data_IF_264947524625
#
_entry.id   IF_264947524625
#
_cell.length_a   1.000
_cell.length_b   1.000
_cell.length_c   1.000
_cell.angle_alpha   90.00
_cell.angle_beta   90.00
_cell.angle_gamma   90.00
#
_symmetry.space_group_name_H-M   'P 1'
#
loop_
_entity.id
_entity.type
_entity.pdbx_description
1 polymer ?
#
# COMPACT_ATOMS: atom_id res chain seq x y z
N UNK A 1 -5.61 -22.82 9.77
CA UNK A 1 -5.08 -21.62 10.60
C UNK A 1 -5.74 -21.11 11.17
N UNK A 2 -5.56 -20.60 12.84
CA UNK A 2 -6.61 -19.95 13.73
C UNK A 2 -6.56 -18.16 12.94
N UNK A 3 -7.49 -17.69 12.90
CA UNK A 3 -7.67 -16.46 12.59
C UNK A 3 -6.73 -15.74 13.74
N UNK A 4 -6.22 -14.28 12.69
CA UNK A 4 -4.96 -13.66 13.98
C UNK A 4 -6.05 -12.69 14.02
N UNK A 5 -5.96 -12.16 15.40
CA UNK A 5 -7.29 -11.29 16.00
C UNK A 5 -6.07 -9.98 16.59
N UNK A 6 -6.17 -9.16 15.42
CA UNK A 6 -5.11 -7.47 15.57
C UNK A 6 -5.73 -7.18 16.70
N UNK A 7 -4.29 -6.53 17.39
CA UNK A 7 -4.07 -6.09 18.33
C UNK A 7 -4.20 -4.31 17.58
N UNK A 8 -3.40 -4.32 16.27
CA UNK A 8 -4.01 -2.76 16.14
C UNK A 8 -5.11 -2.72 15.57
N UNK A 9 -5.10 -0.98 15.29
CA UNK A 9 -6.55 -0.59 15.24
C UNK A 9 -6.41 0.27 13.34
N UNK A 10 -7.39 0.58 13.12
CA UNK A 10 -7.36 1.08 11.64
C UNK A 10 -7.13 2.33 11.74
N UNK A 11 -6.08 2.73 11.10
CA UNK A 11 -5.29 3.54 10.83
C UNK A 11 -5.13 4.57 9.39
N UNK A 12 -5.32 5.87 9.56
CA UNK A 12 -5.54 6.48 8.30
C UNK A 12 -5.25 8.04 8.23
N UNK A 13 -4.93 8.81 7.12
CA UNK A 13 -4.76 10.10 7.62
C UNK A 13 -5.75 10.83 7.98
N UNK A 14 -5.70 12.57 8.49
CA UNK A 14 -6.83 13.50 8.70
C UNK A 14 -7.93 13.41 7.52
N UNK A 15 -7.60 13.22 6.09
CA UNK A 15 -8.42 13.05 4.87
C UNK A 15 -10.12 12.24 5.21
N UNK A 16 -9.24 10.79 5.96
CA UNK A 16 -10.65 10.43 5.47
C UNK A 16 -10.88 9.58 6.97
N UNK A 17 -10.24 10.35 7.86
CA UNK A 17 -10.42 9.63 9.49
C UNK A 17 -11.87 9.78 9.61
N UNK A 18 -12.72 10.70 9.70
CA UNK A 18 -14.32 10.80 10.06
C UNK A 18 -15.14 10.23 8.75
N UNK A 19 -14.66 9.97 7.76
CA UNK A 19 -15.63 9.84 6.91
C UNK A 19 -15.83 8.17 6.94
N UNK A 20 -17.54 8.73 6.90
CA UNK A 20 -18.44 7.21 7.02
C UNK A 20 -18.69 6.65 5.94
N UNK A 21 -18.97 4.72 5.82
CA UNK A 21 -18.68 4.16 4.93
C UNK A 21 -19.47 4.49 4.13
N UNK A 22 -19.95 4.31 2.60
CA UNK A 22 -20.82 4.29 1.68
C UNK A 22 -21.11 3.22 1.20
N UNK A 23 -22.28 2.90 0.65
CA UNK A 23 -22.45 1.48 0.21
C UNK A 23 -22.40 1.61 -1.17
N UNK A 24 -21.13 1.16 -2.39
CA UNK A 24 -21.69 1.06 -3.54
C UNK A 24 -21.71 0.26 -4.20
N UNK A 25 -21.96 -0.03 -5.23
CA UNK A 25 -22.28 -1.42 -6.06
C UNK A 25 -21.29 -1.17 -7.58
N UNK A 26 -21.18 -2.38 -8.46
CA UNK A 26 -20.79 -2.36 -9.21
C UNK A 26 -21.72 -1.63 -10.71
N UNK A 27 -21.20 -0.65 -11.24
CA UNK A 27 -22.14 -0.08 -12.38
C UNK A 27 -21.57 -0.97 -13.69
N UNK A 28 -21.84 -1.23 -14.42
CA UNK A 28 -21.94 -1.62 -15.96
C UNK A 28 -22.22 -0.35 -17.36
N UNK A 29 -23.26 0.11 -16.80
CA UNK A 29 -24.13 0.92 -17.66
C UNK A 29 -24.79 1.84 -17.73
N UNK A 30 -24.72 2.98 -15.99
CA UNK A 30 -25.46 4.27 -15.97
C UNK A 30 -24.41 5.17 -15.27
N UNK A 31 -24.09 6.06 -15.94
CA UNK A 31 -23.21 7.02 -15.30
C UNK A 31 -24.48 8.07 -14.33
N UNK A 32 -24.18 7.67 -12.91
CA UNK A 32 -24.70 8.26 -11.86
C UNK A 32 -23.34 9.30 -11.58
N UNK A 33 -23.67 10.47 -11.40
CA UNK A 33 -22.79 11.25 -10.80
C UNK A 33 -22.64 11.03 -8.99
N UNK A 34 -21.49 10.45 -9.14
CA UNK A 34 -21.41 9.89 -7.86
C UNK A 34 -20.69 10.92 -7.38
N UNK A 35 -21.24 10.83 -5.86
CA UNK A 35 -20.58 12.19 -5.36
C UNK A 35 -18.75 11.80 -4.49
N UNK A 36 -18.63 10.80 -5.13
CA UNK A 36 -17.40 10.14 -4.81
C UNK A 36 -15.79 10.52 -5.40
N UNK A 37 -15.82 11.51 -6.39
CA UNK A 37 -15.08 12.21 -7.09
C UNK A 37 -13.99 13.44 -6.10
N UNK A 38 -14.51 13.57 -4.77
CA UNK A 38 -13.83 14.02 -3.88
C UNK A 38 -12.12 13.21 -3.67
N UNK A 39 -12.51 12.03 -3.41
CA UNK A 39 -11.47 11.43 -2.83
C UNK A 39 -11.01 10.41 -3.75
N UNK A 40 -10.32 10.79 -4.83
CA UNK A 40 -9.99 9.48 -5.55
C UNK A 40 -8.25 9.72 -5.79
N UNK A 41 -7.88 8.59 -6.17
CA UNK A 41 -6.35 8.49 -6.37
C UNK A 41 -5.36 9.27 -5.42
N UNK A 42 -6.03 8.81 -4.34
CA UNK A 42 -4.84 9.19 -3.13
C UNK A 42 -3.67 8.54 -2.33
N UNK A 43 -2.62 8.56 -2.86
CA UNK A 43 -1.71 7.97 -2.19
C UNK A 43 -1.12 8.66 -0.86
N UNK A 44 -1.70 7.47 -0.24
CA UNK A 44 -0.83 7.89 1.54
C UNK A 44 0.27 7.16 1.92
N UNK A 45 1.31 7.88 2.75
CA UNK A 45 2.52 7.22 3.28
C UNK A 45 2.26 7.25 4.96
N UNK A 46 2.96 5.88 5.61
CA UNK A 46 2.61 5.36 6.63
C UNK A 46 4.46 5.04 7.15
N UNK A 47 4.59 5.52 8.03
CA UNK A 47 6.23 5.65 8.78
C UNK A 47 5.71 5.13 10.13
N UNK A 48 6.23 3.89 10.65
CA UNK A 48 7.04 3.62 12.35
C UNK A 48 8.00 2.97 12.61
N UNK A 49 8.56 4.21 13.17
CA UNK A 49 9.91 3.79 14.14
C UNK A 49 9.64 2.52 15.19
N UNK A 50 10.57 1.85 15.36
CA UNK A 50 10.73 1.12 16.47
C UNK A 50 12.20 0.36 16.40
N UNK A 51 12.32 -0.28 17.93
CA UNK A 51 13.98 -0.15 18.15
C UNK A 51 13.59 -2.05 18.69
N UNK A 52 14.91 -2.62 18.59
CA UNK A 52 15.03 -3.88 18.79
C UNK A 52 16.25 -4.27 20.11
N UNK A 53 16.36 -4.48 20.97
CA UNK A 53 17.45 -4.84 21.65
C UNK A 53 18.09 -6.05 21.19
N UNK A 54 17.25 -7.07 20.74
CA UNK A 54 18.19 -8.19 20.31
C UNK A 54 17.36 -8.60 18.69
N UNK A 55 17.98 -9.31 18.00
CA UNK A 55 17.45 -10.07 16.78
C UNK A 55 16.15 -11.12 17.18
N UNK A 56 14.91 -11.40 16.89
CA UNK A 56 13.92 -12.25 17.32
C UNK A 56 14.57 -13.68 16.03
N UNK A 57 13.88 -14.61 16.59
CA UNK A 57 14.24 -15.50 16.40
C UNK A 57 12.89 -16.17 14.64
N UNK A 58 11.86 -14.62 15.05
CA UNK A 58 10.79 -15.31 14.01
C UNK A 58 10.33 -13.59 14.12
N UNK A 59 9.65 -13.14 12.99
CA UNK A 59 9.39 -11.84 12.64
C UNK A 59 7.97 -12.07 12.04
N UNK A 60 7.21 -11.86 12.13
CA UNK A 60 5.84 -11.75 11.39
C UNK A 60 5.25 -10.80 11.38
N UNK A 61 5.07 -9.95 9.82
CA UNK A 61 4.17 -8.60 9.75
C UNK A 61 2.57 -9.24 9.39
N UNK A 62 1.73 -9.09 10.48
CA UNK A 62 0.17 -9.23 9.53
C UNK A 62 -0.23 -7.83 9.42
N UNK A 63 -1.17 -7.63 7.87
CA UNK A 63 -0.89 -6.22 7.39
C UNK A 63 -1.53 -6.61 6.31
N UNK A 64 -2.78 -5.30 6.43
CA UNK A 64 -3.95 -5.35 5.11
C UNK A 64 -4.41 -3.72 4.82
N UNK A 65 -4.66 -3.16 3.83
CA UNK A 65 -5.06 -2.02 3.52
C UNK A 65 -6.53 -2.04 3.05
N UNK A 66 -7.01 -0.80 2.66
CA UNK A 66 -8.21 -0.26 1.56
C UNK A 66 -7.74 0.78 0.69
N UNK A 67 -7.17 0.61 -0.13
CA UNK A 67 -7.75 -0.38 -1.41
C UNK A 67 -6.31 -1.24 -1.07
N UNK A 68 -4.87 -0.66 -1.41
CA UNK A 68 -3.91 -1.47 -1.87
C UNK A 68 -2.93 -0.55 -0.77
N UNK A 69 -1.84 -1.86 -0.61
CA UNK A 69 -0.78 -0.63 0.05
C UNK A 69 1.00 -2.22 -0.81
N UNK A 70 1.72 -1.36 -0.45
CA UNK A 70 2.95 -1.52 -0.90
C UNK A 70 3.77 -1.12 0.53
N UNK A 71 4.59 -2.34 0.93
CA UNK A 71 5.14 -2.16 2.76
C UNK A 71 6.97 -2.42 2.55
N UNK A 72 7.67 -1.80 3.44
CA UNK A 72 9.11 -1.85 3.02
C UNK A 72 9.80 -2.08 4.37
N UNK A 73 10.59 -2.52 4.66
CA UNK A 73 11.30 -2.41 6.26
C UNK A 73 12.70 -2.66 6.07
N UNK A 74 12.98 -1.43 6.38
CA UNK A 74 14.44 -0.33 6.49
C UNK A 74 14.77 -0.48 5.03
N UNK A 75 13.99 -0.50 3.85
CA UNK A 75 14.31 0.45 2.67
C UNK A 75 13.73 -0.67 2.08
N UNK A 76 13.69 -2.21 2.38
CA UNK A 76 13.46 -3.51 1.22
C UNK A 76 11.89 -3.16 0.91
N UNK A 77 11.59 -3.96 0.22
CA UNK A 77 10.11 -4.11 -0.34
C UNK A 77 10.06 -5.23 0.31
N UNK A 78 9.31 -5.60 0.94
CA UNK A 78 8.60 -6.88 1.75
C UNK A 78 7.36 -7.46 0.98
N UNK A 79 6.50 -6.78 0.96
CA UNK A 79 4.81 -6.95 0.56
C UNK A 79 4.44 -5.93 -0.17
N UNK A 80 3.14 -6.52 -1.16
CA UNK A 80 2.19 -6.02 -1.92
C UNK A 80 0.77 -6.64 -1.13
N UNK A 81 -0.39 -5.63 -1.36
CA UNK A 81 -1.25 -6.15 -1.38
C UNK A 81 -2.44 -5.27 -0.83
N UNK A 82 -3.79 -5.92 -0.28
CA UNK A 82 -4.35 -7.07 -0.49
C UNK A 82 -4.98 -7.63 -1.70
N UNK A 83 -5.31 -8.67 -1.86
CA UNK A 83 -5.85 -8.86 -2.95
C UNK A 83 -7.46 -8.35 -3.16
N UNK A 84 -7.85 -7.85 -4.29
CA UNK A 84 -9.15 -7.30 -4.34
C UNK A 84 -10.53 -8.07 -3.20
N UNK A 85 -11.17 -7.31 -2.68
CA UNK A 85 -12.26 -8.17 -1.85
C UNK A 85 -13.36 -6.97 -1.32
N UNK A 86 -14.53 -7.49 -0.87
CA UNK A 86 -15.35 -6.22 -0.18
C UNK A 86 -15.12 -6.08 1.25
N UNK A 87 -15.92 -5.14 2.22
CA UNK A 87 -15.06 -5.11 3.29
C UNK A 87 -15.50 -6.21 3.91
N UNK A 88 -16.73 -6.84 3.94
CA UNK A 88 -17.18 -8.15 4.77
C UNK A 88 -16.65 -9.14 4.54
N UNK A 89 -14.98 -9.64 3.75
CA UNK A 89 -14.25 -10.20 3.41
C UNK A 89 -12.97 -10.03 2.80
N UNK A 90 -12.37 -8.45 3.53
CA UNK A 90 -10.98 -8.38 3.63
C UNK A 90 -9.90 -8.91 3.42
N UNK A 91 -9.02 -9.21 2.79
CA UNK A 91 -7.85 -9.94 3.05
C UNK A 91 -6.94 -9.59 4.04
N UNK A 92 -6.19 -10.14 4.82
CA UNK A 92 -4.93 -9.52 5.05
C UNK A 92 -3.57 -11.32 5.01
N UNK A 93 -2.66 -10.34 4.67
CA UNK A 93 -0.92 -11.38 4.52
C UNK A 93 -0.58 -11.24 6.04
N UNK A 94 0.14 -12.62 5.80
CA UNK A 94 1.12 -12.76 6.69
C UNK A 94 2.36 -12.52 6.05
N UNK A 95 3.63 -11.75 6.38
CA UNK A 95 4.95 -11.67 5.90
C UNK A 95 5.81 -11.84 6.57
N UNK A 96 6.99 -12.34 6.63
CA UNK A 96 7.88 -12.78 6.88
C UNK A 96 9.21 -12.08 6.74
N UNK A 97 9.46 -11.12 7.86
CA UNK A 97 10.22 -9.46 7.91
C UNK A 97 11.56 -10.10 8.38
N UNK A 98 12.04 -11.30 9.57
CA UNK A 98 13.06 -11.36 10.10
C UNK A 98 14.20 -10.99 9.86
N UNK A 99 14.56 -11.48 8.05
CA UNK A 99 15.98 -11.38 7.40
C UNK A 99 16.12 -10.02 6.96
N UNK A 100 15.16 -9.23 7.28
CA UNK A 100 14.84 -7.63 7.15
C UNK A 100 15.33 -6.78 8.50
N UNK A 101 14.96 -7.22 9.66
CA UNK A 101 15.44 -6.71 10.77
C UNK A 101 16.49 -6.58 11.34
N UNK A 102 17.39 -5.72 12.08
CA UNK A 102 18.53 -5.60 12.68
C UNK A 102 18.11 -5.10 14.29
N UNK A 103 19.16 -5.39 15.04
CA UNK A 103 19.03 -4.69 16.63
C UNK A 103 19.34 -2.86 16.22
N UNK A 104 18.68 -2.32 16.96
CA UNK A 104 18.73 -0.68 17.29
C UNK A 104 17.42 -0.55 16.42
N UNK A 105 17.09 0.55 15.81
CA UNK A 105 16.49 1.36 15.25
C UNK A 105 15.86 0.38 13.59
N UNK A 106 14.53 0.28 13.94
CA UNK A 106 14.21 -0.34 12.68
C UNK A 106 12.60 0.57 11.79
N UNK A 107 12.41 0.88 10.69
CA UNK A 107 11.31 1.10 10.10
C UNK A 107 10.89 0.79 9.12
N UNK A 108 9.15 0.18 9.47
CA UNK A 108 8.49 -0.26 8.60
C UNK A 108 7.74 1.28 8.25
N UNK A 109 7.49 1.15 6.47
CA UNK A 109 6.68 1.98 6.03
C UNK A 109 6.10 1.52 4.96
N UNK A 110 5.23 2.46 5.02
CA UNK A 110 3.64 2.21 3.78
C UNK A 110 3.35 2.85 3.03
N UNK A 111 3.16 2.42 1.72
CA UNK A 111 2.71 3.63 0.74
C UNK A 111 0.65 2.79 0.61
N UNK A 112 -0.25 3.68 0.84
CA UNK A 112 -1.10 2.87 0.23
C UNK A 112 -2.09 3.70 -0.66
N UNK A 113 -2.75 3.15 -1.39
CA UNK A 113 -3.56 3.62 -2.59
C UNK A 113 -5.09 3.57 -2.67
N UNK A 114 -5.16 4.96 -2.33
CA UNK A 114 -7.05 5.22 -2.63
C UNK A 114 -7.68 4.86 -3.93
N UNK A 115 -7.96 3.99 -4.69
CA UNK A 115 -8.34 4.56 -5.91
C UNK A 115 -9.74 5.63 -5.95
N UNK A 116 -11.11 5.23 -5.69
CA UNK A 116 -11.92 6.04 -5.04
C UNK A 116 -12.73 5.75 -7.03
N UNK A 117 -12.45 4.46 -7.59
CA UNK A 117 -13.28 4.29 -8.88
C UNK A 117 -14.61 3.20 -8.46
N UNK A 118 -15.51 3.96 -9.12
CA UNK A 118 -16.58 2.95 -9.47
C UNK A 118 -17.09 2.35 -10.71
N UNK A 119 -16.37 0.93 -11.24
CA UNK A 119 -16.87 0.24 -12.90
C UNK A 119 -16.68 -0.78 -12.24
N UNK A 120 -17.00 -1.36 -13.39
CA UNK A 120 -17.21 -2.93 -13.46
C UNK A 120 -15.75 -4.03 -13.02
N UNK A 121 -14.76 -3.04 -12.73
CA UNK A 121 -13.84 -4.12 -12.27
C UNK A 121 -13.17 -3.50 -10.83
N UNK A 122 -13.66 -2.64 -9.91
CA UNK A 122 -13.12 -2.09 -8.96
C UNK A 122 -14.55 -1.85 -8.33
N UNK A 123 -14.72 -1.52 -7.22
CA UNK A 123 -15.66 -0.89 -6.18
C UNK A 123 -15.04 -0.21 -4.89
N UNK A 124 -14.43 0.69 -5.59
CA UNK A 124 -13.53 1.77 -4.77
C UNK A 124 -14.51 2.82 -4.15
N UNK A 125 -13.81 4.27 -3.80
CA UNK A 125 -14.94 5.27 -3.55
C UNK A 125 -16.47 5.09 -2.95
N UNK A 126 -15.91 4.33 -1.86
CA UNK A 126 -16.75 4.17 -0.64
C UNK A 126 -16.47 4.78 0.47
N UNK A 127 -15.84 5.65 0.57
CA UNK A 127 -14.68 6.41 1.60
C UNK A 127 -14.00 5.58 2.42
N UNK A 128 -13.74 4.07 2.51
CA UNK A 128 -13.04 3.37 3.17
C UNK A 128 -11.49 3.61 2.68
N UNK A 129 -10.73 3.92 3.56
CA UNK A 129 -9.48 3.83 3.62
C UNK A 129 -8.59 3.56 4.94
N UNK A 130 -7.54 3.06 5.08
CA UNK A 130 -7.01 2.69 5.74
C UNK A 130 -6.12 1.88 6.01
N UNK A 131 -4.95 1.55 7.00
CA UNK A 131 -3.72 0.39 7.67
C UNK A 131 -4.11 0.19 8.51
N UNK A 132 -4.26 -1.57 8.24
CA UNK A 132 -4.03 -2.31 9.91
C UNK A 132 -2.80 -3.35 9.75
N UNK A 133 -2.55 -2.89 10.35
CA UNK A 133 -1.09 -4.38 11.05
C UNK A 133 -0.65 -4.50 12.44
N UNK A 134 -0.38 -5.87 12.65
CA UNK A 134 0.69 -5.88 13.67
C UNK A 134 1.78 -6.88 13.47
N UNK A 135 2.83 -6.54 14.36
CA UNK A 135 4.01 -7.15 14.70
C UNK A 135 3.98 -8.12 15.39
N UNK A 136 4.64 -9.25 14.95
CA UNK A 136 4.81 -10.58 16.00
C UNK A 136 5.82 -11.19 15.84
N UNK A 137 6.60 -10.58 17.10
CA UNK A 137 8.11 -11.27 17.17
C UNK A 137 7.98 -12.63 17.96
N UNK A 138 8.23 -13.97 17.97
CA UNK A 138 9.12 -14.82 18.71
C UNK A 138 7.35 -15.74 19.27
N UNK A 139 6.63 -15.11 18.31
CA UNK A 139 4.95 -16.08 18.60
C UNK A 139 4.34 -14.88 19.15
N UNK A 140 5.09 -13.45 19.63
CA UNK A 140 3.98 -12.64 20.49
C UNK A 140 3.52 -11.03 20.23
N UNK A 141 2.79 -10.94 20.21
CA UNK A 141 2.24 -9.46 19.38
C UNK A 141 3.19 -8.16 20.26
N UNK A 142 4.31 -7.74 19.84
CA UNK A 142 5.08 -6.14 20.50
C UNK A 142 4.21 -5.17 20.04
N UNK A 143 3.66 -4.79 18.86
CA UNK A 143 2.88 -4.10 18.68
C UNK A 143 1.63 -3.92 17.47
N UNK A 144 0.55 -3.27 17.66
CA UNK A 144 -0.12 -3.13 15.87
C UNK A 144 -0.50 -1.43 15.49
N UNK A 145 -0.41 -1.51 14.58
CA UNK A 145 -1.22 0.32 14.02
C UNK A 145 -2.00 1.00 15.11
N UNK A 146 -1.39 2.00 15.41
CA UNK A 146 -1.70 2.92 16.21
C UNK A 146 -1.44 4.42 15.92
N UNK A 147 -1.63 5.43 16.62
CA UNK A 147 -1.42 6.92 16.35
C UNK A 147 -0.14 7.09 16.69
N UNK A 148 0.76 6.32 16.82
CA UNK A 148 2.46 5.91 16.51
C UNK A 148 2.97 5.79 15.33
N UNK A 149 2.37 5.82 14.48
CA UNK A 149 2.43 5.89 13.19
C UNK A 149 2.85 7.16 12.34
N UNK A 150 3.34 7.75 11.55
CA UNK A 150 2.93 8.88 11.18
C UNK A 150 2.70 8.68 9.91
N UNK A 151 2.34 9.55 9.38
CA UNK A 151 1.37 10.14 7.83
C UNK A 151 1.37 11.30 7.11
N UNK A 152 1.65 10.72 5.63
CA UNK A 152 1.72 12.24 4.57
C UNK A 152 1.13 11.66 3.66
N UNK A 153 1.08 12.86 2.48
CA UNK A 153 0.50 11.97 1.61
C UNK A 153 1.61 12.09 0.65
N UNK A 154 1.63 11.18 -0.28
CA UNK A 154 2.53 10.82 -1.07
C UNK A 154 2.65 11.65 -2.66
N UNK A 155 3.33 13.31 -2.43
CA UNK A 155 3.31 14.12 -3.53
C UNK A 155 3.78 14.03 -4.90
N UNK A 156 4.32 12.70 -5.22
CA UNK A 156 4.95 12.15 -6.33
C UNK A 156 3.77 11.92 -7.65
N UNK A 157 3.01 11.57 -7.27
CA UNK A 157 1.73 10.64 -7.59
C UNK A 157 0.52 12.39 -8.67
N UNK A 158 0.72 12.89 -9.76
CA UNK A 158 0.18 13.36 -10.18
C UNK A 158 -1.26 13.34 -10.93
N UNK A 159 -2.82 13.41 -10.89
CA UNK A 159 -3.33 12.84 -11.65
C UNK A 159 -3.84 13.33 -13.07
N UNK A 160 -3.58 12.17 -13.67
CA UNK A 160 -3.73 12.74 -15.18
C UNK A 160 -4.53 11.79 -16.03
N UNK A 161 -5.54 11.00 -15.17
CA UNK A 161 -6.73 10.69 -15.95
C UNK A 161 -6.73 8.99 -16.15
N UNK A 162 -7.74 8.34 -16.51
CA UNK A 162 -8.07 6.64 -16.53
C UNK A 162 -7.60 6.06 -18.13
N UNK A 163 -7.35 5.13 -17.99
CA UNK A 163 -7.03 4.37 -19.13
C UNK A 163 -8.59 3.31 -19.35
N UNK A 164 -8.53 2.82 -20.57
CA UNK A 164 -9.75 2.19 -20.75
C UNK A 164 -10.90 2.53 -21.06
N UNK A 165 -11.89 1.60 -19.95
CA UNK A 165 -13.39 1.98 -19.57
C UNK A 165 -13.16 2.69 -18.17
N UNK A 166 -12.47 3.52 -17.87
CA UNK A 166 -11.75 3.92 -16.62
C UNK A 166 -11.64 2.92 -15.60
N UNK A 167 -11.11 1.85 -15.36
CA UNK A 167 -10.58 0.72 -14.90
C UNK A 167 -9.31 1.22 -13.94
N UNK A 168 -8.93 1.85 -14.22
CA UNK A 168 -7.84 2.51 -13.45
C UNK A 168 -6.73 3.57 -13.80
N UNK A 169 -6.44 4.47 -12.90
CA UNK A 169 -5.27 5.47 -13.23
C UNK A 169 -4.37 5.27 -14.02
N UNK A 170 -4.37 6.09 -14.90
CA UNK A 170 -2.39 6.30 -15.51
C UNK A 170 -1.68 6.98 -13.89
N UNK A 171 -0.40 6.57 -14.32
CA UNK A 171 0.60 6.91 -13.14
C UNK A 171 1.09 8.00 -13.83
N UNK A 172 1.17 9.20 -13.26
CA UNK A 172 2.29 10.49 -13.36
C UNK A 172 3.29 10.57 -12.50
N UNK A 173 4.43 9.84 -12.24
CA UNK A 173 5.33 10.33 -10.89
C UNK A 173 6.19 10.84 -11.46
N UNK A 174 6.82 11.81 -10.59
CA UNK A 174 7.74 13.17 -10.23
C UNK A 174 8.60 12.35 -9.43
N UNK A 175 10.04 11.81 -10.11
CA UNK A 175 11.19 11.27 -9.08
C UNK A 175 12.11 12.44 -8.47
N UNK A 176 11.34 13.61 -8.74
CA UNK A 176 12.47 14.57 -7.91
C UNK A 176 11.04 14.90 -6.60
N UNK A 177 9.94 14.42 -6.21
CA UNK A 177 9.06 14.54 -5.31
C UNK A 177 9.84 14.37 -4.02
N UNK A 178 9.87 14.78 -2.60
CA UNK A 178 10.40 14.73 -1.89
C UNK A 178 10.14 13.47 -0.65
N UNK A 179 9.01 12.78 -1.25
CA UNK A 179 8.65 11.89 -0.92
C UNK A 179 9.07 10.43 -1.38
N UNK A 180 10.05 10.54 -1.93
CA UNK A 180 10.15 9.59 -3.01
C UNK A 180 11.00 8.52 -2.67
N UNK A 181 11.88 8.46 -1.58
CA UNK A 181 12.85 7.78 -0.83
C UNK A 181 11.99 7.57 0.89
N UNK A 182 10.64 7.60 1.02
CA UNK A 182 9.88 7.93 2.11
C UNK A 182 10.57 6.58 2.93
N UNK A 183 10.87 4.99 2.28
CA UNK A 183 11.28 3.73 2.54
C UNK A 183 12.16 3.74 3.30
N UNK A 184 13.12 4.56 3.07
CA UNK A 184 14.67 4.01 3.55
C UNK A 184 14.49 5.10 4.95
N UNK A 185 15.28 4.14 5.68
CA UNK A 185 15.73 4.19 7.46
C UNK A 185 15.96 5.87 7.37
N UNK A 186 16.86 6.20 6.67
CA UNK A 186 17.66 7.49 7.10
C UNK A 186 16.75 8.90 6.61
N UNK A 187 15.25 8.36 5.94
CA UNK A 187 14.43 9.72 5.65
C UNK A 187 14.14 10.65 6.66
N UNK A 188 13.77 11.84 6.53
CA UNK A 188 13.47 12.67 7.18
C UNK A 188 11.71 12.85 7.16
N UNK A 189 11.47 12.25 8.09
CA UNK A 189 9.94 12.78 8.18
C UNK A 189 9.50 13.00 9.60
N UNK A 190 10.16 14.39 9.89
CA UNK A 190 9.85 15.04 11.26
C UNK A 190 9.01 16.18 10.75
N UNK A 191 8.60 16.01 9.44
CA UNK A 191 7.59 17.08 9.30
C UNK A 191 5.99 16.01 9.02
N UNK A 192 5.87 14.78 9.22
CA UNK A 192 4.84 14.49 9.18
C UNK A 192 3.93 14.51 10.32
N UNK A 193 2.67 14.15 10.17
CA UNK A 193 2.18 14.28 11.73
C UNK A 193 1.22 12.36 11.48
N UNK A 194 1.04 12.53 12.77
CA UNK A 194 0.62 11.44 13.56
C UNK A 194 -0.80 10.86 12.81
N UNK A 195 -0.82 9.71 12.20
CA UNK A 195 -1.75 8.85 11.90
C UNK A 195 -2.96 9.16 12.54
N UNK A 196 -4.41 9.15 11.98
CA UNK A 196 -5.05 9.22 12.62
C UNK A 196 -6.18 7.82 12.97
N UNK A 197 -6.87 7.16 13.55
CA UNK A 197 -7.65 6.39 14.22
C UNK A 197 -8.73 6.49 13.22
N UNK A 198 -9.29 5.97 12.72
CA UNK A 198 -10.21 5.69 11.69
C UNK A 198 -11.65 5.97 12.56
N UNK A 199 -12.90 6.92 12.74
CA UNK A 199 -13.59 6.58 13.32
C UNK A 199 -14.85 5.41 13.04
N UNK A 200 -15.17 5.36 11.66
CA UNK A 200 -16.15 4.42 11.33
C UNK A 200 -15.27 2.70 10.65
N UNK A 201 -15.74 2.02 11.24
CA UNK A 201 -15.04 0.68 10.90
C UNK A 201 -16.22 -0.43 10.67
N UNK A 202 -15.97 -0.88 9.63
CA UNK A 202 -17.19 -2.13 9.44
C UNK A 202 -16.45 -3.37 8.64
N UNK A 203 -15.70 -3.42 8.23
CA UNK A 203 -14.17 -4.36 7.96
C UNK A 203 -14.64 -5.37 8.78
N UNK A 204 -15.10 -6.64 7.91
CA UNK A 204 -14.77 -8.24 8.31
C UNK A 204 -13.14 -8.30 7.88
N UNK A 205 -12.13 -8.93 8.26
CA UNK A 205 -10.74 -9.08 8.42
C UNK A 205 -11.15 -10.64 8.12
N UNK A 206 -10.13 -10.79 7.19
CA UNK A 206 -10.05 -12.55 7.12
C UNK A 206 -8.59 -12.98 6.53
N UNK A 207 -7.62 -13.87 6.84
CA UNK A 207 -6.51 -14.52 6.09
C UNK A 207 -6.94 -14.74 4.61
N UNK A 208 -5.88 -13.59 3.71
CA UNK A 208 -6.32 -13.79 1.88
C UNK A 208 -6.36 -15.29 1.50
N UNK A 209 -7.28 -15.85 0.79
CA UNK A 209 -7.36 -16.54 0.61
C UNK A 209 -7.06 -17.09 -0.91
N UNK A 210 -6.01 -16.30 -1.52
CA UNK A 210 -5.33 -16.62 -2.79
C UNK A 210 -3.78 -16.55 -1.85
N UNK A 211 -2.49 -16.79 -3.14
CA UNK A 211 -1.29 -16.44 -2.79
C UNK A 211 -0.78 -15.29 -2.49
N UNK A 212 -0.06 -15.04 -1.99
CA UNK A 212 0.78 -13.28 -1.90
C UNK A 212 1.60 -13.82 -3.65
N UNK A 213 1.44 -12.51 -3.90
CA UNK A 213 2.28 -12.30 -5.21
C UNK A 213 3.73 -12.52 -5.20
N UNK A 214 4.26 -12.74 -5.93
CA UNK A 214 5.77 -13.19 -6.13
C UNK A 214 6.08 -12.14 -7.05
N UNK A 215 7.84 -11.60 -6.88
CA UNK A 215 8.07 -10.67 -7.80
C UNK A 215 9.57 -10.90 -8.31
N UNK A 216 9.54 -11.30 -9.54
CA UNK A 216 10.80 -11.74 -10.07
C UNK A 216 11.33 -10.67 -10.90
N UNK A 217 12.64 -10.33 -11.04
CA UNK A 217 13.12 -9.10 -11.70
C UNK A 217 13.56 -10.18 -13.19
N UNK A 218 13.02 -9.39 -14.04
CA UNK A 218 13.03 -9.90 -15.68
C UNK A 218 13.87 -8.86 -16.64
N UNK A 219 15.49 -8.82 -17.10
CA UNK A 219 16.56 -8.29 -17.98
C UNK A 219 15.98 -8.29 -18.97
N UNK A 220 15.79 -7.61 -20.34
CA UNK A 220 15.50 -7.49 -21.65
C UNK A 220 16.63 -8.10 -22.21
N UNK A 221 15.99 -8.74 -22.67
CA UNK A 221 16.70 -10.04 -23.88
C UNK A 221 17.73 -9.18 -24.87
N UNK A 222 16.88 -7.92 -25.44
CA UNK A 222 17.35 -6.84 -26.23
C UNK A 222 17.54 -5.78 -25.70
N UNK A 223 18.36 -4.76 -26.26
CA UNK A 223 18.31 -3.59 -25.72
C UNK A 223 19.08 -2.42 -27.52
N UNK A 224 18.33 -1.72 -27.96
CA UNK A 224 18.82 -0.99 -29.18
C UNK A 224 17.83 0.33 -28.62
N UNK A 225 19.39 1.36 -29.32
CA UNK A 225 18.91 2.78 -29.30
C UNK A 225 19.03 3.20 -30.84
N UNK A 226 17.12 4.28 -30.88
CA UNK A 226 16.66 4.20 -32.36
C UNK A 226 17.05 5.87 -31.87
N UNK A 227 17.59 6.51 -32.49
CA UNK A 227 17.71 7.47 -32.41
C UNK A 227 17.69 7.88 -31.09
N UNK A 228 17.30 9.08 -30.18
CA UNK A 228 16.25 9.43 -28.85
C UNK A 228 15.56 8.43 -27.67
N UNK A 229 15.54 7.69 -28.58
CA UNK A 229 14.29 6.11 -28.31
C UNK A 229 15.34 5.31 -28.28
N UNK A 230 14.96 4.65 -26.77
CA UNK A 230 15.57 3.55 -26.40
C UNK A 230 14.73 2.16 -26.45
N UNK A 231 14.96 1.38 -27.03
CA UNK A 231 14.08 0.36 -27.40
C UNK A 231 14.35 -0.97 -26.34
N UNK A 232 13.45 -1.90 -25.78
CA UNK A 232 13.88 -2.80 -24.70
C UNK A 232 13.10 -3.87 -24.59
N UNK A 233 13.36 -4.98 -25.19
CA UNK A 233 13.19 -6.49 -25.88
C UNK A 233 12.67 -7.32 -25.03
N UNK A 234 11.94 -7.99 -23.88
CA UNK A 234 11.77 -8.66 -23.23
C UNK A 234 11.80 -9.67 -23.15
N UNK A 235 11.49 -10.13 -24.64
CA UNK A 235 11.32 -11.71 -25.12
C UNK A 235 10.05 -12.23 -24.81
N UNK A 236 9.26 -12.03 -24.27
CA UNK A 236 8.18 -11.99 -23.91
C UNK A 236 7.20 -10.76 -23.43
N UNK A 237 5.68 -10.80 -23.25
CA UNK A 237 4.72 -10.05 -22.68
C UNK A 237 4.52 -10.44 -21.02
N UNK A 238 4.80 -9.31 -20.44
CA UNK A 238 4.91 -9.74 -18.94
C UNK A 238 4.38 -8.52 -18.09
N UNK A 239 3.30 -8.92 -16.92
CA UNK A 239 2.73 -7.94 -16.29
C UNK A 239 3.49 -7.56 -15.39
N UNK A 240 3.81 -6.04 -14.78
CA UNK A 240 5.00 -5.82 -13.95
C UNK A 240 4.91 -4.31 -13.81
N UNK A 241 6.37 -4.11 -12.96
CA UNK A 241 6.65 -2.53 -12.74
C UNK A 241 8.03 -2.59 -13.97
N UNK A 242 8.10 -1.15 -14.36
CA UNK A 242 9.49 -1.32 -15.33
C UNK A 242 10.24 -0.83 -14.33
N UNK A 243 11.70 -1.01 -13.70
CA UNK A 243 12.70 -0.53 -13.10
C UNK A 243 13.64 0.47 -13.81
N UNK A 244 14.01 1.44 -14.20
CA UNK A 244 14.67 2.20 -14.55
C UNK A 244 15.86 2.55 -13.73
N UNK A 245 17.49 2.54 -13.42
CA UNK A 245 18.26 3.63 -13.11
C UNK A 245 18.62 4.39 -13.99
N UNK A 246 18.98 5.61 -13.95
CA UNK A 246 19.23 6.89 -14.31
C UNK A 246 20.56 7.56 -13.88
N UNK A 247 21.83 7.47 -14.30
CA UNK A 247 22.77 7.84 -13.69
C UNK A 247 23.02 9.44 -14.50
#
# INVERSE_FOLDING_TARGET
MKDHVFSGVWITNEEFAELAPRQVFHRQLQRVDLPCDEHRDRHILFRRHFTLDRLPQSALLYITADDYYKAYVNGGFVSQGPAPAYPDRLGYLVVDITGQLHTGENVLAVHTLYQGLINRVWVSGDNRHGLLCDLVLDGETVWGSDERFLTHRHTAYAECGTVGYATQFMESYDSAAPEVDFFVPSFDDSGWTPACRRAHIDYHVVPQPTAALVFDTVKPVKTERRGDTLFLDFGSTYVGYLRVSAC
#
